data_IF_789021303316
#
_entry.id   IF_789021303316
#
_cell.length_a   1.000
_cell.length_b   1.000
_cell.length_c   1.000
_cell.angle_alpha   90.00
_cell.angle_beta   90.00
_cell.angle_gamma   90.00
#
_symmetry.space_group_name_H-M   'P 1'
#
loop_
_entity.id
_entity.type
_entity.pdbx_description
1 polymer ?
#
# COMPACT_ATOMS: atom_id res chain seq x y z
N UNK A 1 16.72 -16.54 -74.47
CA UNK A 1 17.74 -16.33 -73.65
C UNK A 1 17.85 -17.27 -72.30
N UNK A 2 17.17 -18.39 -72.27
CA UNK A 2 17.47 -19.53 -71.22
C UNK A 2 17.61 -20.48 -71.71
N UNK A 3 19.04 -20.97 -72.33
CA UNK A 3 19.56 -21.85 -73.10
C UNK A 3 20.86 -21.75 -72.93
N UNK A 4 21.48 -21.38 -72.16
CA UNK A 4 23.69 -21.14 -72.20
C UNK A 4 23.53 -21.36 -71.08
N UNK A 5 23.68 -23.21 -70.54
CA UNK A 5 24.49 -23.74 -69.75
C UNK A 5 24.88 -22.87 -68.44
N UNK A 6 24.75 -23.47 -67.23
CA UNK A 6 25.24 -23.30 -65.82
C UNK A 6 26.12 -24.92 -66.09
N UNK A 7 26.42 -25.15 -66.68
CA UNK A 7 27.53 -26.43 -66.68
C UNK A 7 27.80 -26.60 -65.62
N UNK A 8 28.44 -25.61 -64.11
CA UNK A 8 28.56 -26.05 -63.16
C UNK A 8 27.99 -26.37 -62.13
N UNK A 9 27.47 -26.96 -61.66
CA UNK A 9 26.76 -27.61 -60.79
C UNK A 9 27.22 -27.34 -58.95
N UNK A 10 28.58 -27.11 -59.48
CA UNK A 10 29.50 -26.38 -58.37
C UNK A 10 29.20 -25.09 -57.86
N UNK A 11 29.37 -24.34 -58.78
CA UNK A 11 29.64 -22.74 -58.90
C UNK A 11 27.92 -22.50 -58.58
N UNK A 12 26.66 -23.13 -59.04
CA UNK A 12 25.76 -22.97 -58.46
C UNK A 12 24.91 -23.38 -57.46
N UNK A 13 25.65 -24.75 -56.54
CA UNK A 13 25.78 -25.05 -54.98
C UNK A 13 26.76 -23.87 -54.11
N UNK A 14 28.04 -23.11 -54.53
CA UNK A 14 28.79 -22.36 -53.82
C UNK A 14 27.82 -20.94 -53.91
N UNK A 15 27.29 -20.65 -54.79
CA UNK A 15 26.49 -19.05 -55.38
C UNK A 15 25.33 -19.17 -54.03
N UNK A 16 24.11 -20.52 -54.05
CA UNK A 16 23.30 -20.64 -53.08
C UNK A 16 23.59 -20.26 -51.57
N UNK A 17 24.56 -21.39 -51.61
CA UNK A 17 25.08 -21.10 -49.79
C UNK A 17 25.79 -19.78 -49.46
N UNK A 18 26.52 -19.27 -50.58
CA UNK A 18 26.83 -17.89 -50.31
C UNK A 18 25.81 -16.85 -50.04
N UNK A 19 24.62 -16.67 -50.54
CA UNK A 19 23.51 -16.35 -50.48
C UNK A 19 22.74 -16.53 -49.25
N UNK A 20 22.17 -17.80 -49.20
CA UNK A 20 22.00 -18.03 -47.67
C UNK A 20 22.82 -17.47 -46.27
N UNK A 21 23.46 -17.68 -46.72
CA UNK A 21 24.87 -16.66 -45.67
C UNK A 21 24.59 -15.76 -45.17
N UNK A 22 24.41 -14.75 -46.26
CA UNK A 22 24.52 -13.50 -46.50
C UNK A 22 23.32 -12.95 -46.00
N UNK A 23 22.26 -13.88 -46.26
CA UNK A 23 20.91 -13.92 -46.01
C UNK A 23 20.57 -13.87 -44.37
N UNK A 24 21.37 -14.56 -43.98
CA UNK A 24 21.45 -15.52 -42.25
C UNK A 24 22.40 -14.04 -41.55
N UNK A 25 22.91 -13.52 -41.85
CA UNK A 25 23.85 -12.18 -40.97
C UNK A 25 22.68 -10.97 -41.41
N UNK A 26 21.79 -11.16 -42.68
CA UNK A 26 20.69 -9.64 -42.52
C UNK A 26 19.43 -9.96 -41.25
N UNK A 27 19.38 -11.28 -41.39
CA UNK A 27 18.66 -11.29 -40.18
C UNK A 27 19.07 -11.30 -38.43
N UNK A 28 20.24 -11.89 -38.64
CA UNK A 28 20.72 -11.05 -37.45
C UNK A 28 20.92 -10.32 -37.30
N UNK A 29 21.36 -8.98 -37.76
CA UNK A 29 21.20 -8.07 -37.60
C UNK A 29 19.99 -7.02 -37.06
N UNK A 30 19.25 -7.46 -37.66
CA UNK A 30 17.19 -7.17 -37.72
C UNK A 30 17.10 -7.45 -36.14
N UNK A 31 17.25 -8.57 -35.66
CA UNK A 31 17.19 -8.68 -34.74
C UNK A 31 18.26 -8.34 -33.30
N UNK A 32 19.55 -7.51 -33.32
CA UNK A 32 20.04 -6.67 -32.59
C UNK A 32 19.53 -5.23 -32.65
N UNK A 33 18.92 -4.88 -33.58
CA UNK A 33 18.12 -3.60 -33.75
C UNK A 33 17.12 -4.01 -33.25
N UNK A 34 15.79 -5.03 -33.18
CA UNK A 34 14.90 -5.10 -32.22
C UNK A 34 15.38 -4.75 -30.61
N UNK A 35 16.33 -5.47 -30.30
CA UNK A 35 16.84 -5.76 -29.06
C UNK A 35 17.19 -4.62 -28.50
N UNK A 36 18.09 -3.64 -29.07
CA UNK A 36 18.12 -2.63 -28.56
C UNK A 36 17.06 -1.57 -28.69
N UNK A 37 16.24 -1.37 -29.29
CA UNK A 37 15.04 -0.64 -29.12
C UNK A 37 14.14 -1.06 -27.87
N UNK A 38 14.06 -2.13 -27.57
CA UNK A 38 13.34 -3.08 -26.27
C UNK A 38 13.89 -2.48 -25.42
N UNK A 39 15.70 -3.03 -25.42
CA UNK A 39 16.22 -2.34 -24.16
C UNK A 39 15.91 -0.62 -23.97
N UNK A 40 16.30 0.31 -25.29
CA UNK A 40 16.20 1.32 -24.89
C UNK A 40 14.66 1.60 -24.38
N UNK A 41 13.50 1.06 -24.81
CA UNK A 41 12.29 1.33 -24.26
C UNK A 41 12.28 1.05 -22.76
N UNK A 42 12.93 0.08 -22.21
CA UNK A 42 12.71 -0.31 -21.11
C UNK A 42 13.84 0.21 -20.01
N UNK A 43 14.96 0.84 -20.68
CA UNK A 43 16.12 2.03 -19.50
C UNK A 43 15.28 3.31 -19.53
N UNK A 44 14.10 3.79 -20.91
CA UNK A 44 13.62 5.60 -20.35
C UNK A 44 12.50 5.10 -19.46
N UNK A 45 11.89 3.96 -18.97
CA UNK A 45 10.78 3.82 -18.59
C UNK A 45 11.12 3.64 -16.80
N UNK A 46 12.61 2.78 -16.44
CA UNK A 46 13.69 3.03 -15.32
C UNK A 46 14.16 4.15 -15.27
N UNK A 47 14.52 5.02 -16.24
CA UNK A 47 14.98 6.58 -15.67
C UNK A 47 13.82 7.48 -15.33
N UNK A 48 12.83 7.12 -15.91
CA UNK A 48 11.92 8.18 -15.82
C UNK A 48 10.88 7.98 -14.00
N UNK A 49 11.13 6.84 -13.92
CA UNK A 49 10.75 6.59 -12.59
C UNK A 49 12.21 6.90 -11.66
N UNK A 50 13.12 6.71 -11.81
CA UNK A 50 14.33 7.77 -11.41
C UNK A 50 14.45 9.18 -11.16
N UNK A 51 13.45 9.63 -12.36
CA UNK A 51 13.89 11.25 -11.98
C UNK A 51 12.21 12.08 -11.76
N UNK A 52 11.77 11.02 -11.19
CA UNK A 52 10.29 11.26 -10.47
C UNK A 52 10.77 11.61 -9.05
N UNK A 53 10.77 12.96 -8.89
CA UNK A 53 10.88 13.87 -7.70
C UNK A 53 9.58 12.96 -6.75
N UNK A 54 9.93 13.10 -5.49
CA UNK A 54 8.91 11.99 -4.26
C UNK A 54 8.22 13.64 -3.82
N UNK A 55 6.82 13.20 -3.78
CA UNK A 55 5.91 14.36 -3.69
C UNK A 55 6.31 14.89 -2.04
N UNK A 56 7.24 14.15 -1.00
CA UNK A 56 7.38 14.60 0.13
C UNK A 56 8.59 14.38 0.47
N UNK A 57 9.41 15.05 1.07
CA UNK A 57 10.87 14.84 0.86
C UNK A 57 11.14 14.65 2.60
N UNK A 58 11.87 14.03 2.84
CA UNK A 58 13.00 13.85 4.85
C UNK A 58 13.26 15.00 4.98
N UNK A 59 13.04 14.97 5.87
CA UNK A 59 13.38 16.61 6.80
C UNK A 59 14.96 16.98 7.07
N UNK A 60 15.93 17.65 6.24
CA UNK A 60 16.57 17.81 7.03
C UNK A 60 17.59 17.62 8.38
N UNK A 61 16.90 18.34 8.96
CA UNK A 61 16.58 18.09 11.19
C UNK A 61 15.68 17.16 11.40
N UNK A 62 15.27 16.14 11.57
CA UNK A 62 14.09 15.55 12.28
C UNK A 62 14.12 15.35 13.44
N UNK A 63 13.02 15.99 13.83
CA UNK A 63 12.56 16.09 15.46
C UNK A 63 11.88 14.61 15.97
N UNK A 64 11.87 14.10 16.93
CA UNK A 64 11.60 12.74 17.59
C UNK A 64 10.03 13.24 17.82
N UNK A 65 8.91 12.70 17.98
CA UNK A 65 7.83 12.94 18.42
C UNK A 65 7.28 12.73 19.46
N UNK A 66 8.02 11.23 19.65
CA UNK A 66 7.58 10.68 20.77
C UNK A 66 6.31 9.87 20.28
N UNK A 67 5.90 9.70 21.84
CA UNK A 67 4.42 8.90 21.81
C UNK A 67 2.92 9.64 21.51
N UNK A 68 2.52 9.08 20.17
CA UNK A 68 1.73 9.68 20.05
C UNK A 68 0.21 10.68 20.88
N UNK A 69 0.36 11.46 21.56
CA UNK A 69 -0.86 12.04 22.11
C UNK A 69 -1.79 12.99 21.24
N UNK A 70 -1.80 13.77 20.90
CA UNK A 70 -2.85 14.72 20.27
C UNK A 70 -1.70 14.35 18.25
N UNK A 71 -3.41 14.22 17.20
CA UNK A 71 -2.95 14.92 15.91
C UNK A 71 -4.17 15.92 15.78
N UNK A 72 -3.52 16.93 14.96
CA UNK A 72 -4.12 18.40 15.20
C UNK A 72 -3.98 18.45 13.32
N UNK A 73 -5.15 18.75 12.69
CA UNK A 73 -5.35 19.40 11.27
C UNK A 73 -5.90 20.43 11.59
N UNK A 74 -4.74 21.49 11.01
CA UNK A 74 -5.06 23.10 10.91
C UNK A 74 -5.13 23.78 9.76
N UNK A 75 -6.38 23.78 9.19
CA UNK A 75 -7.25 24.57 8.19
C UNK A 75 -6.81 23.98 7.05
N UNK A 76 -6.10 22.80 7.09
CA UNK A 76 -5.84 21.65 5.99
C UNK A 76 -6.73 22.18 5.02
N UNK A 77 -6.33 22.12 3.44
CA UNK A 77 -6.76 22.16 2.13
C UNK A 77 -6.02 21.60 1.36
N UNK A 78 -6.67 20.37 0.30
CA UNK A 78 -5.51 19.11 -0.74
C UNK A 78 -6.41 19.42 -1.72
N UNK A 79 -5.56 19.39 -2.54
CA UNK A 79 -6.05 18.78 -3.89
C UNK A 79 -5.08 18.29 -4.51
N UNK A 80 -5.40 16.81 -5.28
CA UNK A 80 -4.25 15.95 -5.75
C UNK A 80 -3.58 16.70 -7.23
N UNK A 81 -2.54 16.39 -7.29
CA UNK A 81 -1.49 17.05 -7.94
C UNK A 81 -1.94 17.06 -9.66
N UNK A 82 -2.16 18.18 -10.08
CA UNK A 82 -2.58 18.04 -11.87
C UNK A 82 -4.03 18.15 -12.14
N UNK A 83 -4.81 18.53 -10.31
CA UNK A 83 -6.23 18.26 -10.86
C UNK A 83 -6.19 19.82 -9.48
N UNK A 84 -7.84 20.90 -10.37
CA UNK A 84 -8.12 21.84 -9.59
C UNK A 84 -8.89 21.58 -8.31
N UNK A 85 -9.96 20.14 -8.54
CA UNK A 85 -10.53 20.16 -7.26
C UNK A 85 -9.90 19.47 -5.98
N UNK A 86 -10.06 20.87 -5.22
CA UNK A 86 -10.26 20.79 -3.92
C UNK A 86 -10.97 19.26 -2.98
N UNK A 87 -10.34 18.29 -2.19
CA UNK A 87 -10.41 17.39 -1.77
C UNK A 87 -11.06 17.58 -0.19
N UNK A 88 -10.46 18.24 0.25
CA UNK A 88 -10.14 18.95 1.69
C UNK A 88 -10.18 19.96 1.12
N UNK A 89 -11.10 21.24 1.86
CA UNK A 89 -10.93 22.37 2.35
C UNK A 89 -11.61 22.99 3.85
N UNK A 90 -10.05 23.65 4.23
CA UNK A 90 -9.84 24.33 5.33
C UNK A 90 -10.81 23.33 7.08
N UNK A 91 -10.23 22.44 6.60
CA UNK A 91 -10.42 21.03 7.15
C UNK A 91 -9.67 21.46 8.82
N UNK A 92 -10.01 21.05 9.93
CA UNK A 92 -9.91 21.51 10.94
C UNK A 92 -10.06 20.13 12.12
N UNK A 93 -9.63 19.58 12.69
CA UNK A 93 -9.76 18.33 13.64
C UNK A 93 -8.92 17.78 14.37
N UNK A 94 -9.00 17.40 15.63
CA UNK A 94 -8.06 17.12 16.75
C UNK A 94 -8.49 15.23 17.08
N UNK A 95 -7.34 15.32 17.12
CA UNK A 95 -7.45 13.52 17.68
C UNK A 95 -7.23 13.38 18.64
N UNK A 96 -7.53 12.68 19.85
CA UNK A 96 -6.44 12.09 21.03
C UNK A 96 -6.11 10.95 21.01
N UNK A 97 -4.86 10.71 21.84
CA UNK A 97 -4.73 9.47 22.23
C UNK A 97 -6.14 8.63 22.78
N UNK A 98 -6.28 7.15 22.42
CA UNK A 98 -7.27 6.55 22.58
C UNK A 98 -8.60 6.59 22.09
N UNK A 99 -8.52 7.70 21.19
CA UNK A 99 -9.60 8.46 20.40
C UNK A 99 -10.07 7.13 19.43
N UNK A 100 -10.70 6.23 18.86
CA UNK A 100 -11.82 5.52 18.00
C UNK A 100 -12.63 6.39 17.12
N UNK A 101 -12.41 6.51 15.80
CA UNK A 101 -13.10 7.13 14.94
C UNK A 101 -13.54 6.85 13.60
N UNK A 102 -14.73 6.78 13.72
CA UNK A 102 -15.38 6.47 12.42
C UNK A 102 -15.42 7.05 11.21
N UNK A 103 -14.85 7.13 9.94
CA UNK A 103 -15.14 8.24 9.11
C UNK A 103 -15.83 7.26 8.15
N UNK A 104 -17.17 8.15 8.05
CA UNK A 104 -18.44 7.71 7.25
C UNK A 104 -18.45 8.45 5.80
N UNK A 105 -19.69 7.87 5.12
CA UNK A 105 -19.35 9.09 3.78
C UNK A 105 -19.08 8.33 2.54
N UNK A 106 -19.56 8.96 1.24
CA UNK A 106 -19.35 8.05 -0.39
C UNK A 106 -18.31 7.70 -0.72
N UNK A 107 -18.24 7.29 -1.80
CA UNK A 107 -16.93 6.88 -1.99
C UNK A 107 -16.72 8.14 -3.17
N UNK A 108 -15.06 8.71 -3.15
CA UNK A 108 -14.62 9.76 -3.80
C UNK A 108 -14.70 11.21 -2.53
N UNK A 109 -14.72 10.83 -1.37
CA UNK A 109 -15.51 12.37 -0.60
C UNK A 109 -13.70 12.51 0.16
N UNK A 110 -13.09 11.70 -0.17
CA UNK A 110 -11.72 12.37 0.57
C UNK A 110 -11.22 11.48 2.06
N UNK A 111 -11.97 10.54 2.01
CA UNK A 111 -11.82 9.83 3.19
C UNK A 111 -10.49 9.18 3.47
N UNK A 112 -10.09 8.17 2.23
CA UNK A 112 -8.61 7.63 2.31
C UNK A 112 -7.70 8.76 1.88
N UNK A 113 -7.92 10.08 1.35
CA UNK A 113 -6.91 11.13 1.25
C UNK A 113 -6.53 11.81 2.54
N UNK A 114 -7.61 11.68 3.25
CA UNK A 114 -6.99 12.18 5.20
C UNK A 114 -5.93 11.07 5.52
N UNK A 115 -6.25 9.88 5.34
CA UNK A 115 -5.70 9.13 5.64
C UNK A 115 -3.77 9.00 5.11
N UNK A 116 -3.92 9.05 3.70
CA UNK A 116 -2.63 9.23 2.74
C UNK A 116 -1.72 10.94 3.36
N UNK A 117 -2.34 11.78 3.87
CA UNK A 117 -1.78 13.21 4.49
C UNK A 117 -1.29 12.82 5.76
N UNK A 118 -1.90 12.02 6.65
CA UNK A 118 -1.61 11.59 7.87
C UNK A 118 0.02 10.53 7.91
N UNK A 119 -0.10 9.97 6.90
CA UNK A 119 1.10 8.92 6.54
C UNK A 119 2.15 9.58 5.62
N UNK A 120 1.80 10.83 5.38
CA UNK A 120 2.89 11.92 4.68
C UNK A 120 3.12 11.22 3.21
N UNK A 121 2.12 10.51 2.59
CA UNK A 121 2.91 10.26 1.11
C UNK A 121 2.16 11.60 0.44
N UNK A 122 1.28 12.50 0.94
CA UNK A 122 1.19 13.94 -0.09
C UNK A 122 1.07 14.61 1.65
N UNK A 123 1.74 15.90 0.58
CA UNK A 123 1.49 17.11 1.58
C UNK A 123 0.52 18.13 1.54
N UNK A 124 -0.38 18.65 2.38
CA UNK A 124 -1.51 19.68 2.40
C UNK A 124 -0.83 20.91 1.64
N UNK A 125 -1.82 20.82 0.74
CA UNK A 125 -1.82 22.51 -0.43
C UNK A 125 -1.52 23.72 0.41
N UNK A 126 -2.76 23.58 1.48
CA UNK A 126 -2.59 24.70 2.48
C UNK A 126 -2.76 24.49 4.36
N UNK A 127 -2.13 25.11 5.07
CA UNK A 127 -2.36 24.54 5.87
C UNK A 127 -1.57 23.46 6.77
N UNK A 128 -1.48 22.82 8.12
CA UNK A 128 -0.77 22.18 8.36
C UNK A 128 -1.66 21.07 9.04
N UNK A 129 -0.26 19.97 9.62
CA UNK A 129 -0.79 18.36 10.21
C UNK A 129 0.36 18.50 11.50
N UNK A 130 0.14 18.62 12.26
CA UNK A 130 0.47 18.74 13.67
C UNK A 130 0.70 17.19 14.27
N UNK A 131 1.82 16.89 14.72
CA UNK A 131 1.66 15.69 15.77
C UNK A 131 2.16 16.06 17.55
N UNK A 132 1.75 15.82 18.21
CA UNK A 132 1.63 16.66 19.51
C UNK A 132 2.56 17.99 19.23
N UNK A 133 2.16 18.98 18.78
CA UNK A 133 2.15 20.25 18.01
C UNK A 133 3.39 20.19 17.61
N UNK A 134 4.23 19.41 16.52
CA UNK A 134 5.40 18.92 16.10
C UNK A 134 4.70 18.97 14.47
N UNK A 135 5.00 20.19 13.86
CA UNK A 135 4.52 20.02 12.34
C UNK A 135 4.87 18.59 11.66
N UNK A 136 3.86 18.11 11.22
CA UNK A 136 3.84 15.97 10.10
C UNK A 136 5.35 16.79 9.51
N UNK A 137 5.73 17.10 8.73
CA UNK A 137 6.77 17.57 7.50
C UNK A 137 8.38 17.22 8.36
N UNK A 138 8.69 17.61 9.62
CA UNK A 138 9.44 17.72 10.67
C UNK A 138 9.58 16.35 11.01
N UNK A 139 9.03 15.58 10.93
CA UNK A 139 9.07 14.04 11.67
C UNK A 139 9.55 13.05 10.47
N UNK A 140 10.57 12.75 10.78
CA UNK A 140 11.14 11.61 10.14
C UNK A 140 10.33 10.40 9.18
N UNK A 141 10.01 9.55 8.45
CA UNK A 141 9.57 9.21 7.80
C UNK A 141 9.11 7.58 8.78
N UNK A 142 10.89 7.24 8.68
CA UNK A 142 11.21 6.30 9.75
C UNK A 142 10.46 6.04 11.27
N UNK A 143 10.82 7.65 11.74
CA UNK A 143 9.93 7.86 13.41
C UNK A 143 7.80 7.29 13.00
N UNK A 144 7.72 8.62 12.15
CA UNK A 144 6.07 8.87 12.04
C UNK A 144 5.65 7.44 11.61
N UNK A 145 6.40 6.09 10.56
CA UNK A 145 5.58 4.69 10.14
C UNK A 145 6.09 3.79 11.55
N UNK A 146 6.95 4.28 12.17
CA UNK A 146 7.03 3.03 13.28
C UNK A 146 5.70 3.61 14.46
N UNK A 147 4.81 4.65 14.42
CA UNK A 147 4.24 4.86 15.10
C UNK A 147 2.62 5.10 15.00
N UNK A 148 2.45 5.09 13.55
CA UNK A 148 1.19 4.79 12.66
C UNK A 148 1.23 3.62 12.01
N UNK A 149 0.56 2.49 11.91
CA UNK A 149 0.55 1.89 10.87
C UNK A 149 -0.95 2.06 10.27
N UNK A 150 -0.88 1.19 8.61
CA UNK A 150 -2.06 1.52 7.88
C UNK A 150 -2.67 0.15 7.32
N UNK A 151 -3.82 -0.19 7.33
CA UNK A 151 -4.63 -1.21 6.30
C UNK A 151 -5.13 -0.90 5.23
N UNK A 152 -4.47 -1.00 4.72
CA UNK A 152 -5.13 -1.38 3.22
C UNK A 152 -6.33 -1.66 3.06
N UNK A 153 -7.47 -1.29 1.98
CA UNK A 153 -8.61 -2.15 1.41
C UNK A 153 -7.96 -3.56 1.14
N UNK A 154 -7.00 -3.90 0.50
CA UNK A 154 -6.44 -4.80 -0.45
C UNK A 154 -5.24 -5.20 0.57
N UNK A 155 -5.00 -6.02 1.09
CA UNK A 155 -3.91 -6.75 1.78
C UNK A 155 -3.13 -7.23 0.65
N UNK A 156 -1.76 -6.41 0.78
CA UNK A 156 -0.82 -7.39 -0.47
C UNK A 156 0.26 -8.36 0.53
N UNK A 157 0.41 -9.08 -0.30
CA UNK A 157 0.98 -10.97 0.12
C UNK A 157 2.15 -10.52 -1.14
N UNK A 158 3.06 -10.63 -0.25
CA UNK A 158 5.11 -10.89 -1.12
C UNK A 158 5.15 -12.50 -1.31
N UNK A 159 5.77 -12.43 -2.44
CA UNK A 159 6.52 -14.26 -2.26
C UNK A 159 7.39 -14.55 -1.75
N UNK A 160 7.04 -14.88 -0.77
CA UNK A 160 7.37 -15.57 0.61
C UNK A 160 6.78 -16.17 1.66
N UNK A 161 6.66 -17.00 2.50
CA UNK A 161 5.84 -17.52 3.54
C UNK A 161 5.10 -16.60 4.31
N UNK A 162 4.09 -17.65 4.93
CA UNK A 162 2.97 -16.83 5.39
C UNK A 162 3.36 -16.28 6.56
N UNK A 163 4.23 -17.11 7.90
CA UNK A 163 5.14 -16.14 8.55
C UNK A 163 6.08 -15.09 8.33
N UNK A 164 6.78 -15.09 7.31
CA UNK A 164 7.61 -14.21 6.87
C UNK A 164 6.79 -12.85 6.39
N UNK A 165 5.77 -13.22 5.90
CA UNK A 165 4.84 -12.20 5.38
C UNK A 165 4.26 -11.14 6.89
N UNK A 166 3.91 -12.07 7.52
CA UNK A 166 3.63 -11.41 9.18
C UNK A 166 4.61 -10.60 10.12
N UNK A 167 5.62 -11.43 9.30
CA UNK A 167 7.36 -10.90 10.12
C UNK A 167 7.67 -9.45 9.82
N UNK A 168 7.36 -9.63 8.81
CA UNK A 168 7.78 -8.35 7.78
C UNK A 168 7.36 -6.91 8.59
N UNK A 169 6.66 -6.93 9.31
CA UNK A 169 5.39 -5.72 10.04
C UNK A 169 6.63 -5.28 11.31
N UNK A 170 7.76 -6.61 11.73
CA UNK A 170 8.60 -6.11 13.36
C UNK A 170 9.80 -6.73 12.56
N UNK A 171 10.98 -6.63 11.92
CA UNK A 171 12.13 -6.90 11.78
C UNK A 171 12.63 -7.45 13.37
N UNK A 172 12.83 -9.01 12.61
CA UNK A 172 13.33 -9.73 14.26
C UNK A 172 12.46 -10.66 14.95
N UNK A 173 10.88 -9.96 14.36
CA UNK A 173 10.21 -10.92 15.76
C UNK A 173 10.60 -12.11 15.66
N UNK A 174 10.04 -12.95 16.64
CA UNK A 174 10.55 -14.17 17.20
C UNK A 174 9.14 -14.98 16.33
N UNK A 175 8.97 -16.79 16.13
CA UNK A 175 8.26 -16.90 15.56
C UNK A 175 6.89 -17.18 16.73
N UNK A 176 7.02 -17.00 17.68
CA UNK A 176 6.33 -16.64 18.85
C UNK A 176 5.45 -15.60 18.97
N UNK A 177 5.83 -14.62 18.70
CA UNK A 177 5.40 -13.11 18.70
C UNK A 177 4.88 -13.26 17.53
N UNK A 178 5.14 -13.77 16.06
CA UNK A 178 4.61 -13.88 14.90
C UNK A 178 2.81 -14.87 15.27
N UNK A 179 3.01 -15.86 15.69
CA UNK A 179 1.56 -17.11 16.08
C UNK A 179 0.91 -16.56 16.99
N UNK A 180 1.37 -15.57 18.20
CA UNK A 180 0.28 -14.91 19.20
C UNK A 180 -0.47 -13.28 17.94
N UNK A 181 0.33 -13.12 17.09
CA UNK A 181 -0.02 -11.90 16.45
C UNK A 181 -1.35 -12.50 15.47
N UNK A 182 -0.89 -14.04 14.80
CA UNK A 182 -2.04 -14.53 14.40
C UNK A 182 -2.91 -14.88 14.60
N UNK A 183 -3.01 -15.68 16.00
CA UNK A 183 -3.73 -16.14 16.62
C UNK A 183 -4.95 -14.96 16.85
N UNK A 184 -4.38 -13.59 17.53
CA UNK A 184 -5.42 -12.43 17.45
C UNK A 184 -5.92 -12.05 16.52
N UNK A 185 -5.16 -12.01 15.43
CA UNK A 185 -6.29 -11.97 14.07
C UNK A 185 -7.16 -12.93 13.66
N UNK A 186 -7.09 -13.74 14.19
CA UNK A 186 -7.99 -14.72 13.63
C UNK A 186 -7.10 -15.84 12.87
N UNK A 187 -6.60 -15.82 12.30
CA UNK A 187 -5.79 -16.29 10.97
C UNK A 187 -5.34 -17.99 11.59
N UNK A 188 -4.94 -17.89 12.86
CA UNK A 188 -3.93 -19.14 13.32
C UNK A 188 -4.66 -20.39 12.87
N UNK A 189 -5.87 -20.64 12.97
CA UNK A 189 -6.66 -21.75 12.86
C UNK A 189 -6.47 -21.75 11.60
N UNK A 190 -6.77 -21.26 10.46
CA UNK A 190 -6.68 -21.35 8.89
C UNK A 190 -4.74 -21.91 8.85
N UNK A 191 -3.67 -21.20 9.36
CA UNK A 191 -2.83 -21.30 9.04
C UNK A 191 -2.50 -23.01 9.50
N UNK A 192 -3.08 -23.43 10.72
CA UNK A 192 -2.48 -24.90 11.47
C UNK A 192 -3.39 -25.47 10.24
N UNK A 193 -4.52 -25.78 9.69
CA UNK A 193 -4.49 -26.56 8.39
C UNK A 193 -3.48 -26.90 7.21
N UNK A 194 -2.77 -25.73 6.91
CA UNK A 194 -2.28 -25.68 5.74
C UNK A 194 -0.85 -26.80 6.20
N UNK A 195 -0.46 -27.65 5.31
CA UNK A 195 0.52 -28.81 5.58
C UNK A 195 1.78 -28.10 6.24
N UNK A 196 2.44 -26.96 5.26
CA UNK A 196 3.31 -26.26 6.11
C UNK A 196 3.66 -25.16 7.21
N UNK A 197 2.04 -25.43 7.24
CA UNK A 197 1.65 -23.98 8.28
C UNK A 197 2.32 -22.57 8.61
N UNK A 198 3.14 -21.95 8.71
CA UNK A 198 3.73 -20.64 9.45
C UNK A 198 4.68 -21.06 7.66
N UNK A 199 5.31 -21.82 7.24
CA UNK A 199 6.17 -21.73 6.31
C UNK A 199 5.31 -22.40 4.93
N UNK A 200 4.29 -22.29 4.67
CA UNK A 200 3.89 -22.33 3.59
C UNK A 200 4.06 -21.05 2.62
N UNK A 201 4.02 -21.16 1.51
CA UNK A 201 4.87 -20.32 0.12
C UNK A 201 3.62 -19.34 0.01
N UNK A 202 3.63 -18.14 -0.43
CA UNK A 202 2.43 -17.40 -0.77
C UNK A 202 2.36 -17.26 -2.11
N UNK A 203 3.64 -17.80 -2.80
CA UNK A 203 3.53 -17.22 -4.40
C UNK A 203 2.74 -17.80 -5.37
N UNK A 204 2.45 -19.14 -4.80
CA UNK A 204 1.41 -19.88 -5.55
C UNK A 204 0.12 -19.71 -4.70
N UNK A 205 0.24 -19.72 -3.44
CA UNK A 205 -0.92 -19.88 -2.68
C UNK A 205 -1.86 -18.02 -2.36
N UNK A 206 -0.92 -16.96 -2.82
CA UNK A 206 -1.93 -15.80 -2.85
C UNK A 206 -2.86 -16.31 -3.67
N UNK A 207 -2.81 -16.84 -4.84
CA UNK A 207 -4.40 -16.78 -5.59
C UNK A 207 -5.57 -17.33 -5.21
N UNK A 208 -5.12 -18.23 -4.33
CA UNK A 208 -5.83 -19.44 -3.48
C UNK A 208 -6.35 -19.10 -2.08
N UNK A 209 -5.94 -17.82 -1.55
CA UNK A 209 -6.60 -17.19 -0.20
C UNK A 209 -7.65 -16.72 -0.26
N UNK A 210 -8.89 -16.48 0.54
CA UNK A 210 -9.79 -15.62 0.59
C UNK A 210 -9.58 -14.14 0.87
N UNK A 211 -10.50 -13.45 0.67
CA UNK A 211 -10.18 -11.63 0.98
C UNK A 211 -10.42 -11.56 2.29
N UNK A 212 -10.61 -12.67 2.78
CA UNK A 212 -10.50 -12.57 4.52
C UNK A 212 -9.85 -12.87 5.28
N UNK A 213 -9.25 -14.09 4.34
CA UNK A 213 -7.62 -14.70 5.21
C UNK A 213 -6.81 -13.91 4.84
N UNK A 214 -6.52 -13.03 3.50
CA UNK A 214 -5.57 -12.51 3.46
C UNK A 214 -5.28 -10.98 3.86
N UNK A 215 -7.35 -10.37 4.66
CA UNK A 215 -6.93 -8.99 5.17
C UNK A 215 -6.83 -9.16 7.02
N UNK A 216 -6.97 -10.57 7.18
CA UNK A 216 -6.79 -11.38 8.75
C UNK A 216 -4.82 -11.36 8.31
N UNK A 217 -4.02 -11.58 7.68
CA UNK A 217 -3.07 -11.45 7.76
C UNK A 217 -1.89 -9.96 7.86
N UNK A 218 -2.87 -9.11 7.09
CA UNK A 218 -2.76 -7.21 7.37
C UNK A 218 -3.03 -7.16 8.38
N UNK A 219 -3.88 -7.77 8.94
CA UNK A 219 -4.28 -7.48 11.02
C UNK A 219 -2.95 -7.96 11.89
N UNK A 220 -2.48 -9.41 11.39
CA UNK A 220 -1.88 -9.66 12.16
C UNK A 220 -0.61 -8.82 12.39
N UNK A 221 -0.11 -8.02 10.68
CA UNK A 221 1.16 -7.74 10.59
C UNK A 221 0.61 -6.43 11.57
N UNK A 222 -0.20 -5.49 11.69
CA UNK A 222 -0.72 -4.45 12.12
C UNK A 222 -0.20 -4.75 14.05
N UNK A 223 -1.23 -5.93 14.29
CA UNK A 223 -1.24 -6.38 15.49
C UNK A 223 0.36 -6.64 16.23
N UNK A 224 1.22 -7.33 15.44
CA UNK A 224 2.83 -7.70 15.40
C UNK A 224 3.67 -6.52 15.95
N UNK A 225 3.66 -5.10 15.00
CA UNK A 225 3.83 -3.78 14.93
C UNK A 225 3.45 -2.83 15.89
N UNK A 226 2.23 -3.48 16.93
CA UNK A 226 1.71 -2.66 18.06
C UNK A 226 1.89 -0.71 17.80
N UNK A 227 1.34 -0.67 16.71
CA UNK A 227 1.37 0.88 16.96
C UNK A 227 1.21 2.07 18.02
N UNK A 228 1.23 3.29 17.54
CA UNK A 228 0.14 3.99 18.62
C UNK A 228 -1.34 4.76 17.85
N UNK A 229 -1.15 4.18 16.81
CA UNK A 229 -2.27 4.49 15.85
C UNK A 229 -1.93 3.48 14.99
N UNK A 230 -3.47 3.31 14.60
CA UNK A 230 -3.96 2.16 13.49
C UNK A 230 -4.78 2.79 12.83
N UNK A 231 -4.43 2.97 11.65
CA UNK A 231 -5.35 3.71 10.11
C UNK A 231 -6.06 2.37 9.21
N UNK A 232 -7.09 2.43 9.13
CA UNK A 232 -7.82 1.45 8.80
C UNK A 232 -8.74 1.81 7.25
N UNK A 233 -8.45 1.33 5.91
CA UNK A 233 -9.74 2.13 4.86
C UNK A 233 -10.19 0.91 4.34
N UNK A 234 -10.91 0.78 4.91
CA UNK A 234 -12.67 -0.58 4.42
C UNK A 234 -11.97 -1.83 4.55
N UNK A 235 -11.73 -1.88 6.05
CA UNK A 235 -10.75 -3.63 6.31
C UNK A 235 -12.12 -4.25 6.49
N UNK A 236 -13.62 -4.35 6.05
CA UNK A 236 -14.20 -5.27 6.07
C UNK A 236 -15.34 -5.38 4.61
N UNK A 237 -14.49 -4.78 4.20
CA UNK A 237 -15.11 -5.06 2.50
C UNK A 237 -15.44 -6.03 1.43
N UNK A 238 -14.12 -6.84 1.79
CA UNK A 238 -14.53 -7.90 1.37
C UNK A 238 -14.90 -9.48 2.18
N UNK A 239 -15.33 -8.78 3.17
CA UNK A 239 -15.79 -10.01 4.23
C UNK A 239 -17.49 -9.88 4.26
N UNK A 240 -17.75 -11.57 4.14
CA UNK A 240 -19.92 -11.47 4.91
C UNK A 240 -19.42 -11.08 6.08
N UNK A 241 -20.70 -11.02 6.39
CA UNK A 241 -21.45 -10.56 7.45
C UNK A 241 -20.92 -10.88 8.96
N UNK A 242 -20.61 -12.26 8.71
CA UNK A 242 -20.26 -13.53 10.21
C UNK A 242 -18.84 -13.03 10.21
N UNK A 243 -18.10 -12.65 8.95
CA UNK A 243 -16.33 -12.50 8.87
C UNK A 243 -16.40 -11.35 10.13
N UNK A 244 -17.47 -10.12 9.25
CA UNK A 244 -16.87 -8.49 9.64
C UNK A 244 -17.07 -8.64 11.22
N UNK A 245 -18.19 -9.86 11.52
CA UNK A 245 -18.50 -9.38 13.17
C UNK A 245 -17.16 -9.90 13.99
N UNK A 246 -16.80 -10.66 13.64
CA UNK A 246 -15.23 -11.39 14.15
C UNK A 246 -14.47 -10.74 13.89
N UNK A 247 -14.13 -10.09 13.04
CA UNK A 247 -12.94 -8.88 12.57
C UNK A 247 -13.05 -7.70 13.68
N UNK A 248 -14.75 -7.11 13.80
CA UNK A 248 -14.87 -5.92 14.46
C UNK A 248 -14.67 -6.41 16.18
N UNK A 249 -14.87 -7.37 16.31
CA UNK A 249 -14.89 -7.94 17.71
C UNK A 249 -13.08 -8.23 17.91
N UNK A 250 -12.23 -8.82 16.93
CA UNK A 250 -11.18 -8.77 17.25
C UNK A 250 -10.47 -7.22 17.29
N UNK A 251 -10.65 -6.68 16.69
CA UNK A 251 -10.44 -5.03 16.35
C UNK A 251 -10.56 -4.32 17.44
N UNK A 252 -11.96 -4.42 18.33
CA UNK A 252 -12.43 -4.02 19.40
C UNK A 252 -11.54 -4.14 20.97
N UNK A 253 -11.03 -5.74 20.47
CA UNK A 253 -10.34 -6.08 22.45
C UNK A 253 -9.05 -5.86 21.71
N UNK A 254 -8.34 -6.01 20.64
CA UNK A 254 -6.97 -5.97 20.34
C UNK A 254 -6.59 -3.78 20.47
N UNK A 255 -7.37 -3.13 19.75
CA UNK A 255 -7.23 -1.35 20.34
C UNK A 255 -8.29 -0.74 21.34
N UNK A 256 -8.16 -2.10 22.45
CA UNK A 256 -9.27 -1.32 23.43
C UNK A 256 -8.15 0.04 24.19
N UNK A 257 -8.47 0.69 23.83
CA UNK A 257 -7.99 1.90 24.64
C UNK A 257 -6.85 2.60 23.94
N UNK A 258 -6.71 2.20 22.28
CA UNK A 258 -5.49 2.53 21.58
C UNK A 258 -6.44 3.91 20.60
N UNK A 259 -6.22 4.54 19.73
CA UNK A 259 -6.10 5.24 19.27
C UNK A 259 -6.34 4.54 17.30
N UNK A 260 -7.94 4.54 16.75
CA UNK A 260 -7.95 4.15 15.99
C UNK A 260 -8.56 5.09 14.62
N UNK A 261 -8.36 5.26 13.59
CA UNK A 261 -9.14 5.82 12.36
C UNK A 261 -9.94 4.61 11.58
N UNK A 262 -11.02 5.16 11.17
CA UNK A 262 -11.49 3.83 10.59
C UNK A 262 -12.24 4.00 9.53
N UNK A 263 -12.48 4.31 8.46
CA UNK A 263 -13.12 3.68 7.06
C UNK A 263 -13.84 3.07 6.90
N UNK A 264 -15.28 3.37 7.14
CA UNK A 264 -15.63 2.43 6.11
C UNK A 264 -17.47 2.80 5.60
N UNK A 265 -17.93 2.09 4.69
CA UNK A 265 -19.29 2.16 3.92
C UNK A 265 -20.29 1.77 4.97
N UNK A 266 -20.17 0.98 5.64
CA UNK A 266 -20.96 0.07 6.21
C UNK A 266 -21.53 0.80 7.95
N UNK A 267 -22.59 1.11 8.16
CA UNK A 267 -22.93 1.82 9.52
C UNK A 267 -22.35 0.85 10.47
N UNK A 268 -22.59 -0.73 10.46
CA UNK A 268 -21.73 -1.98 11.46
C UNK A 268 -20.47 -1.92 11.68
N UNK A 269 -19.79 -1.62 11.15
CA UNK A 269 -18.09 -1.47 10.65
C UNK A 269 -18.01 -0.33 12.02
N UNK A 270 -18.31 0.64 11.98
CA UNK A 270 -18.13 1.88 12.09
C UNK A 270 -19.23 1.66 14.22
N UNK A 271 -19.82 1.00 14.25
CA UNK A 271 -20.59 1.09 15.61
C UNK A 271 -19.97 1.01 17.12
N UNK A 272 -18.84 0.73 16.39
CA UNK A 272 -17.39 0.39 17.49
C UNK A 272 -17.07 2.06 17.75
N UNK A 273 -16.56 2.46 17.09
CA UNK A 273 -16.16 3.81 17.41
C UNK A 273 -17.18 5.06 18.31
N UNK A 274 -16.15 6.13 19.01
CA UNK A 274 -16.51 6.08 19.78
C UNK A 274 -17.13 8.14 19.66
N UNK A 275 -16.73 8.34 18.34
CA UNK A 275 -17.00 9.13 17.19
C UNK A 275 -16.88 8.80 15.71
N UNK A 276 -18.30 9.05 15.30
CA UNK A 276 -18.31 9.56 13.92
C UNK A 276 -18.05 10.69 13.04
N UNK A 277 -17.07 10.85 11.87
CA UNK A 277 -16.42 12.03 11.10
C UNK A 277 -17.83 11.71 9.72
N UNK A 278 -18.77 12.44 9.28
CA UNK A 278 -19.11 12.49 8.18
C UNK A 278 -18.18 13.16 7.17
N UNK A 279 -18.08 12.49 5.77
CA UNK A 279 -17.00 12.84 4.61
C UNK A 279 -17.68 14.26 3.92
N UNK A 280 -19.39 14.72 4.62
CA UNK A 280 -19.02 16.32 4.00
C UNK A 280 -18.58 17.10 5.21
N UNK A 281 -18.02 16.85 6.06
CA UNK A 281 -17.31 17.13 7.30
C UNK A 281 -16.11 17.92 6.70
N UNK A 282 -15.80 17.23 5.93
CA UNK A 282 -14.47 17.20 5.00
C UNK A 282 -14.12 18.42 4.25
N UNK A 283 -15.06 19.29 3.99
CA UNK A 283 -15.03 20.31 3.00
C UNK A 283 -16.02 21.34 3.96
N UNK A 284 -16.48 21.22 5.47
CA UNK A 284 -17.23 22.19 5.91
C UNK A 284 -16.53 23.56 6.94
N UNK A 285 -16.69 24.61 6.36
CA UNK A 285 -16.30 25.18 7.31
C UNK A 285 -16.11 25.66 8.76
N UNK A 286 -17.06 25.01 9.35
CA UNK A 286 -18.11 24.99 11.07
C UNK A 286 -16.82 24.28 11.75
N UNK A 287 -16.47 25.07 12.55
CA UNK A 287 -15.41 25.03 13.77
C UNK A 287 -17.03 24.63 14.91
N UNK A 288 -17.07 23.10 15.19
CA UNK A 288 -17.84 22.81 16.35
C UNK A 288 -16.81 23.03 17.62
N UNK A 289 -16.16 23.82 18.09
CA UNK A 289 -16.10 23.74 19.61
C UNK A 289 -17.43 23.66 20.27
N UNK A 290 -17.41 22.73 20.57
CA UNK A 290 -18.38 22.75 22.51
C UNK A 290 -17.88 21.32 23.17
#
# INVERSE_FOLDING_TARGET
LASKGIDNPVGTIAISFAATASLSSSFSLTFVVTSLLEAYGAAERIFKIEDTLPETEEPVHPVTCGEIQTIEFKNVSFAYPGTERKILEHFNYVIHKGDQIGIAGESGAGKSTLLRLLLRFFAPSEGQILINGIPLEQISFSELHKRIAFLEQDTYLFDMTIGENIGIAKPGASIEEIKDAAKQAGIAEFIDTLPEGYDTDMGQMSARLSGGERQRIGIARILLRNPDICLMDEPSSALDALHEKELLHTLQTAYAGKTLLLISHRSSTLTGCSRILQAGELKCYRTICK
#
